data_IF_905786993051
#
_entry.id   IF_905786993051
#
_cell.length_a   1.000
_cell.length_b   1.000
_cell.length_c   1.000
_cell.angle_alpha   90.00
_cell.angle_beta   90.00
_cell.angle_gamma   90.00
#
_symmetry.space_group_name_H-M   'P 1'
#
loop_
_entity.id
_entity.type
_entity.pdbx_description
1 polymer ?
#
# COMPACT_ATOMS: atom_id res chain seq x y z
N UNK A 1 -57.26 9.10 -36.71
CA UNK A 1 -56.51 8.86 -36.07
C UNK A 1 -55.07 10.23 -36.36
N UNK A 2 -55.06 10.41 -35.29
CA UNK A 2 -53.59 11.47 -35.00
C UNK A 2 -53.71 12.42 -33.92
N UNK A 3 -53.09 11.54 -32.92
CA UNK A 3 -53.59 12.06 -31.36
C UNK A 3 -52.22 11.08 -30.29
N UNK A 4 -51.20 10.43 -31.26
CA UNK A 4 -50.10 9.52 -30.03
C UNK A 4 -48.88 9.29 -30.93
N UNK A 5 -48.46 10.65 -31.31
CA UNK A 5 -47.24 10.26 -31.95
C UNK A 5 -45.79 11.21 -30.77
N UNK A 6 -47.00 12.41 -30.07
CA UNK A 6 -46.23 13.40 -29.19
C UNK A 6 -45.49 13.31 -27.70
N UNK A 7 -46.13 11.92 -27.26
CA UNK A 7 -45.67 11.64 -25.99
C UNK A 7 -44.40 10.97 -25.69
N UNK A 8 -43.52 9.93 -26.63
CA UNK A 8 -42.67 9.22 -26.42
C UNK A 8 -41.55 9.81 -26.86
N UNK A 9 -41.15 11.29 -26.81
CA UNK A 9 -40.24 12.44 -27.24
C UNK A 9 -39.68 13.29 -26.10
N UNK A 10 -40.49 13.19 -24.84
CA UNK A 10 -40.05 14.11 -24.00
C UNK A 10 -39.83 13.78 -22.81
N UNK A 11 -39.50 11.53 -23.09
CA UNK A 11 -39.03 10.82 -21.49
C UNK A 11 -37.46 10.55 -22.16
N UNK A 12 -37.08 11.23 -23.12
CA UNK A 12 -35.18 10.68 -23.66
C UNK A 12 -34.68 12.10 -23.26
N UNK A 13 -35.23 12.94 -22.69
CA UNK A 13 -34.50 14.20 -22.46
C UNK A 13 -33.81 14.74 -21.13
N UNK A 14 -34.47 13.75 -20.06
CA UNK A 14 -34.02 14.13 -18.50
C UNK A 14 -32.72 13.09 -18.27
N UNK A 15 -32.26 12.21 -18.66
CA UNK A 15 -31.10 11.69 -18.44
C UNK A 15 -29.56 11.94 -18.73
N UNK A 16 -29.52 13.22 -18.95
CA UNK A 16 -27.73 13.65 -19.40
C UNK A 16 -27.55 14.82 -18.08
N UNK A 17 -27.72 14.31 -17.21
CA UNK A 17 -26.69 15.20 -16.22
C UNK A 17 -26.45 14.82 -14.71
N UNK A 18 -26.25 13.72 -14.38
CA UNK A 18 -25.74 13.29 -12.86
C UNK A 18 -24.41 12.49 -13.23
N UNK A 19 -23.57 12.88 -13.78
CA UNK A 19 -22.07 12.92 -14.00
C UNK A 19 -21.68 14.04 -12.73
N UNK A 20 -21.34 12.73 -11.60
CA UNK A 20 -20.41 13.70 -10.79
C UNK A 20 -19.32 14.36 -11.23
N UNK A 21 -19.36 15.27 -10.90
CA UNK A 21 -18.10 16.18 -11.35
C UNK A 21 -17.25 15.78 -9.79
N UNK A 22 -16.51 15.01 -10.27
CA UNK A 22 -14.70 14.61 -9.88
C UNK A 22 -14.28 15.91 -9.66
N UNK A 23 -14.73 16.49 -8.53
CA UNK A 23 -13.68 17.87 -8.43
C UNK A 23 -12.24 17.49 -8.28
N UNK A 24 -11.77 16.97 -9.44
CA UNK A 24 -9.93 16.93 -8.96
C UNK A 24 -9.22 18.31 -8.41
N UNK A 25 -9.10 18.02 -7.85
CA UNK A 25 -9.12 18.81 -6.67
C UNK A 25 -7.46 19.06 -6.98
N UNK A 26 -7.35 20.60 -7.73
CA UNK A 26 -5.69 20.92 -8.25
C UNK A 26 -5.08 20.46 -7.15
N UNK A 27 -4.72 19.32 -7.45
CA UNK A 27 -3.12 19.04 -6.72
C UNK A 27 -1.80 20.18 -6.57
N UNK A 28 -1.43 21.14 -5.40
CA UNK A 28 -0.76 22.54 -5.80
C UNK A 28 0.54 21.26 -6.27
N UNK A 29 1.00 22.43 -7.55
CA UNK A 29 1.86 21.57 -7.78
C UNK A 29 3.28 21.67 -7.50
N UNK A 30 3.55 20.56 -6.32
CA UNK A 30 4.79 20.31 -5.59
C UNK A 30 5.91 20.33 -6.29
N UNK A 31 7.33 21.24 -5.84
CA UNK A 31 8.35 20.86 -6.44
C UNK A 31 8.85 19.26 -6.33
N UNK A 32 9.94 19.48 -7.51
CA UNK A 32 10.22 17.99 -7.63
C UNK A 32 10.99 17.53 -6.60
N UNK A 33 11.31 16.24 -6.48
CA UNK A 33 11.62 15.44 -5.41
C UNK A 33 12.87 14.76 -6.32
N UNK A 34 14.01 15.47 -5.83
CA UNK A 34 15.38 15.26 -6.40
C UNK A 34 16.08 14.19 -5.20
N UNK A 35 16.50 12.86 -6.37
CA UNK A 35 17.07 11.57 -5.48
C UNK A 35 18.07 11.80 -5.86
N UNK A 36 19.11 11.65 -5.02
CA UNK A 36 20.41 11.44 -5.14
C UNK A 36 20.92 9.88 -5.70
N UNK A 37 20.43 9.23 -4.37
CA UNK A 37 20.70 7.69 -4.98
C UNK A 37 19.04 6.74 -4.55
N UNK A 38 19.47 5.72 -5.10
CA UNK A 38 18.15 4.72 -5.27
C UNK A 38 18.67 3.56 -5.10
N UNK A 39 17.92 2.54 -4.42
CA UNK A 39 17.65 0.93 -4.72
C UNK A 39 16.95 -0.39 -3.71
N UNK A 40 17.88 -1.23 -3.70
CA UNK A 40 16.84 -2.47 -3.00
C UNK A 40 17.69 -3.46 -3.20
N UNK A 41 17.42 -3.70 -1.35
CA UNK A 41 18.25 -5.18 -1.08
C UNK A 41 17.45 -6.10 -0.43
N UNK A 42 17.96 -7.28 -0.40
CA UNK A 42 17.34 -8.46 0.59
C UNK A 42 17.93 -8.27 1.89
N UNK A 43 17.46 -8.57 2.94
CA UNK A 43 18.17 -8.78 4.66
C UNK A 43 18.11 -9.84 5.31
N UNK A 44 18.92 -10.58 5.79
CA UNK A 44 18.15 -11.99 6.44
C UNK A 44 17.51 -13.27 5.64
N UNK A 45 16.89 -14.07 5.87
CA UNK A 45 16.05 -14.93 5.35
C UNK A 45 17.04 -15.77 5.57
N UNK A 46 16.14 -16.70 5.26
CA UNK A 46 16.45 -18.42 5.37
C UNK A 46 17.02 -19.26 3.93
N UNK A 47 17.94 -20.26 4.29
CA UNK A 47 18.49 -20.86 3.21
C UNK A 47 17.96 -22.32 3.72
N UNK A 48 17.82 -23.19 2.41
CA UNK A 48 17.33 -24.74 3.09
C UNK A 48 18.01 -25.21 1.83
N UNK A 49 19.14 -26.27 1.96
CA UNK A 49 19.38 -26.93 0.61
C UNK A 49 18.99 -28.17 0.62
N UNK A 50 17.81 -28.57 0.10
CA UNK A 50 17.42 -30.17 0.17
C UNK A 50 18.56 -31.02 -0.02
N UNK A 51 18.68 -32.51 0.48
CA UNK A 51 19.44 -33.59 0.35
C UNK A 51 18.75 -34.21 -1.05
N UNK A 52 20.03 -35.00 -1.75
CA UNK A 52 19.52 -35.79 -3.04
C UNK A 52 19.90 -35.22 -3.99
N UNK A 53 19.58 -36.04 -5.43
CA UNK A 53 19.89 -35.32 -6.71
C UNK A 53 19.07 -34.56 -7.30
N UNK A 54 19.35 -33.34 -8.28
CA UNK A 54 18.89 -32.77 -8.58
C UNK A 54 18.58 -33.32 -10.17
N UNK A 55 17.40 -33.15 -10.76
CA UNK A 55 16.46 -33.90 -11.53
C UNK A 55 15.68 -32.83 -12.57
N UNK A 56 16.06 -32.14 -13.96
CA UNK A 56 15.22 -31.38 -13.95
C UNK A 56 13.85 -31.16 -14.72
N UNK A 57 13.64 -32.51 -14.85
CA UNK A 57 12.41 -33.57 -15.39
C UNK A 57 11.61 -33.43 -13.94
N UNK A 58 11.80 -33.31 -13.05
CA UNK A 58 11.41 -33.10 -11.84
C UNK A 58 10.90 -32.71 -10.78
N UNK A 59 9.80 -31.81 -10.88
CA UNK A 59 9.89 -30.41 -9.81
C UNK A 59 9.62 -30.69 -8.48
N UNK A 60 10.41 -31.77 -8.14
CA UNK A 60 10.82 -32.27 -6.31
C UNK A 60 12.01 -31.26 -5.87
N UNK A 61 11.88 -31.63 -4.35
CA UNK A 61 12.52 -30.42 -3.34
C UNK A 61 13.84 -31.04 -3.52
N UNK A 62 13.89 -32.57 -4.08
CA UNK A 62 15.44 -33.09 -3.86
C UNK A 62 16.51 -32.38 -4.47
N UNK A 63 17.90 -32.03 -4.01
CA UNK A 63 18.80 -31.84 -4.20
C UNK A 63 19.23 -30.06 -5.02
N UNK A 64 17.53 -29.34 -4.58
CA UNK A 64 17.43 -27.90 -4.85
C UNK A 64 17.95 -27.33 -3.55
N UNK A 65 17.99 -25.93 -3.60
CA UNK A 65 18.48 -24.96 -2.52
C UNK A 65 17.56 -23.88 -2.50
N UNK A 66 16.72 -23.43 -1.70
CA UNK A 66 16.24 -22.50 -1.37
C UNK A 66 16.23 -21.66 -0.86
N UNK A 67 15.84 -20.21 -1.09
CA UNK A 67 16.30 -19.33 -0.24
C UNK A 67 14.64 -18.09 -0.29
N UNK A 68 14.48 -18.18 1.03
CA UNK A 68 13.20 -16.58 1.56
C UNK A 68 13.08 -16.68 2.81
N UNK A 69 12.25 -16.18 3.35
CA UNK A 69 12.08 -15.59 4.95
C UNK A 69 13.09 -14.54 4.88
N UNK A 70 13.29 -13.78 4.06
CA UNK A 70 14.13 -12.03 4.18
C UNK A 70 12.50 -11.24 3.93
N UNK A 71 13.37 -9.88 4.24
CA UNK A 71 12.89 -8.96 4.75
C UNK A 71 13.44 -8.36 3.00
N UNK A 72 12.26 -7.11 2.57
CA UNK A 72 13.15 -6.39 1.01
C UNK A 72 12.88 -5.17 1.66
N UNK A 73 13.52 -4.42 1.63
CA UNK A 73 14.07 -2.76 1.81
C UNK A 73 14.51 -2.09 0.53
N UNK A 74 13.61 -0.78 0.46
CA UNK A 74 13.60 -0.13 -0.52
C UNK A 74 14.06 1.23 0.14
N UNK A 75 15.38 1.68 -0.93
CA UNK A 75 15.51 2.89 -0.64
C UNK A 75 15.69 4.19 -1.10
N UNK A 76 16.05 5.25 -0.72
CA UNK A 76 15.99 6.51 -1.63
C UNK A 76 16.95 7.62 -0.12
N UNK A 77 17.65 7.98 -1.11
CA UNK A 77 18.56 9.22 -0.67
C UNK A 77 18.54 10.47 -1.15
N UNK A 78 17.87 11.46 -0.66
CA UNK A 78 17.65 12.85 -1.44
C UNK A 78 19.21 13.61 -1.22
N UNK A 79 18.89 14.56 -2.39
CA UNK A 79 20.41 15.29 -2.12
C UNK A 79 20.16 15.79 -1.42
N UNK A 80 21.56 16.41 -0.68
CA UNK A 80 22.02 16.98 0.71
C UNK A 80 21.87 16.19 1.71
N UNK A 81 21.54 14.76 1.86
CA UNK A 81 20.30 14.30 2.89
C UNK A 81 21.09 14.31 4.18
N UNK A 82 20.51 14.52 5.59
CA UNK A 82 20.24 14.24 6.76
C UNK A 82 21.59 13.15 7.25
N UNK A 83 22.23 13.00 7.98
CA UNK A 83 23.20 12.39 8.60
C UNK A 83 22.74 10.67 9.04
N UNK A 84 21.63 10.73 9.78
CA UNK A 84 20.61 10.02 9.93
C UNK A 84 19.30 9.56 8.94
N UNK A 85 19.32 8.35 8.36
CA UNK A 85 18.25 7.98 7.59
C UNK A 85 16.95 7.91 8.07
N UNK A 86 15.61 7.52 7.83
CA UNK A 86 14.56 6.91 8.64
C UNK A 86 14.24 5.68 8.50
N UNK A 87 13.84 4.59 8.53
CA UNK A 87 13.31 3.08 8.65
C UNK A 87 11.67 3.45 8.80
N UNK A 88 11.17 3.18 7.67
CA UNK A 88 9.30 2.77 7.76
C UNK A 88 9.34 0.97 8.02
N UNK A 89 9.21 0.90 8.85
CA UNK A 89 8.30 -0.34 9.08
C UNK A 89 7.14 -0.44 9.52
N UNK A 90 6.51 -1.13 8.94
CA UNK A 90 4.40 -1.16 8.73
C UNK A 90 4.03 -2.06 9.80
N UNK A 91 3.06 -2.08 9.99
CA UNK A 91 1.92 -2.70 10.83
C UNK A 91 1.42 -4.15 10.47
N UNK A 92 1.26 -4.77 11.50
CA UNK A 92 0.50 -6.41 11.46
C UNK A 92 -0.38 -6.19 9.77
N UNK A 93 -0.55 -6.97 9.15
CA UNK A 93 -1.29 -7.33 7.58
C UNK A 93 -1.02 -6.05 7.06
N UNK A 94 -0.05 -5.46 6.85
CA UNK A 94 0.28 -3.89 5.98
C UNK A 94 1.57 -4.44 5.25
N UNK A 95 2.18 -3.45 4.05
CA UNK A 95 3.42 -3.51 3.83
C UNK A 95 3.50 -2.18 3.31
N UNK A 96 4.61 -2.52 2.47
CA UNK A 96 5.86 -1.21 2.56
C UNK A 96 4.66 -0.03 1.48
N UNK A 97 3.59 -0.22 0.92
CA UNK A 97 2.09 0.60 0.64
C UNK A 97 1.46 1.77 1.32
N UNK A 98 1.87 1.65 2.86
CA UNK A 98 1.64 2.06 4.13
C UNK A 98 2.11 3.57 3.62
N UNK A 99 3.25 3.63 3.68
CA UNK A 99 4.28 4.28 3.97
C UNK A 99 3.54 5.76 2.03
N UNK A 100 4.09 4.79 1.26
CA UNK A 100 4.07 5.88 -0.25
C UNK A 100 2.87 6.37 -0.70
N UNK A 101 1.83 6.59 -0.75
CA UNK A 101 0.79 7.27 -1.10
C UNK A 101 -0.72 7.12 -0.70
N UNK A 102 -1.39 7.98 -0.18
CA UNK A 102 -2.83 7.82 0.33
C UNK A 102 -3.74 7.70 -0.84
N UNK A 103 -4.85 7.07 -0.33
CA UNK A 103 -5.97 6.19 -1.79
C UNK A 103 -6.35 7.57 -2.12
N UNK A 104 -6.24 8.46 -1.48
CA UNK A 104 -7.13 10.00 -2.46
C UNK A 104 -5.53 10.49 -3.10
N UNK A 105 -4.86 9.92 -3.33
CA UNK A 105 -3.32 10.63 -4.37
C UNK A 105 -2.44 11.50 -3.68
N UNK A 106 -2.56 11.68 -2.31
CA UNK A 106 -1.32 12.51 -1.82
C UNK A 106 -0.43 11.26 -1.40
N UNK A 107 0.59 12.59 -1.27
CA UNK A 107 1.94 11.36 -0.73
C UNK A 107 2.14 11.22 0.84
N UNK A 108 2.31 9.95 1.03
CA UNK A 108 2.71 9.76 2.05
C UNK A 108 4.17 10.22 2.78
N UNK A 109 4.09 9.41 4.13
CA UNK A 109 5.12 9.67 4.59
C UNK A 109 6.78 9.56 4.44
N UNK A 110 7.13 8.70 3.36
CA UNK A 110 7.61 8.73 2.60
C UNK A 110 8.74 10.14 1.55
N UNK A 111 7.19 10.05 0.72
CA UNK A 111 7.80 11.52 0.12
C UNK A 111 8.01 12.81 0.96
N UNK A 112 7.26 12.85 1.95
CA UNK A 112 6.87 13.83 3.12
C UNK A 112 8.14 14.02 3.77
N UNK A 113 8.75 12.92 3.92
CA UNK A 113 10.06 12.81 4.99
C UNK A 113 11.58 13.15 3.63
N UNK A 114 11.11 12.46 2.73
CA UNK A 114 12.39 12.72 1.50
C UNK A 114 12.69 14.32 1.29
N UNK A 115 11.33 15.35 1.06
CA UNK A 115 11.30 16.50 1.32
C UNK A 115 11.95 17.43 2.22
N UNK A 116 11.94 16.47 3.42
CA UNK A 116 12.50 17.01 4.74
C UNK A 116 13.67 16.86 4.44
N UNK A 117 14.57 16.30 3.88
CA UNK A 117 15.87 15.87 3.24
C UNK A 117 16.24 14.40 4.40
N UNK A 118 15.26 13.35 4.42
CA UNK A 118 16.26 12.12 5.34
C UNK A 118 16.16 11.61 4.30
N UNK A 119 17.54 10.87 4.07
CA UNK A 119 17.08 9.12 3.87
C UNK A 119 15.82 8.28 4.43
N UNK A 120 15.23 7.49 3.35
CA UNK A 120 14.04 6.79 3.46
C UNK A 120 14.49 5.06 3.61
N UNK A 121 14.55 4.62 4.20
CA UNK A 121 14.21 3.11 3.52
C UNK A 121 13.26 2.60 4.18
N UNK A 122 12.47 1.93 3.65
CA UNK A 122 10.93 1.50 3.76
C UNK A 122 11.14 -0.21 3.32
N UNK A 123 10.44 -1.12 4.72
CA UNK A 123 10.83 -2.35 4.82
C UNK A 123 9.42 -2.93 4.60
N UNK A 124 9.68 -4.48 3.53
CA UNK A 124 8.05 -5.56 3.90
C UNK A 124 8.92 -6.30 4.55
N UNK A 125 8.61 -6.94 5.26
CA UNK A 125 8.62 -8.28 6.51
C UNK A 125 8.64 -9.46 5.33
N UNK A 126 8.99 -10.15 6.01
CA UNK A 126 9.22 -11.92 5.40
C UNK A 126 7.39 -12.15 4.83
N UNK A 127 7.37 -12.80 3.76
CA UNK A 127 5.94 -12.92 3.53
C UNK A 127 5.15 -12.22 3.17
N UNK A 128 5.33 -10.38 3.51
CA UNK A 128 4.52 -9.12 2.56
C UNK A 128 5.37 -8.92 1.75
N UNK A 129 4.26 -8.02 0.82
CA UNK A 129 4.63 -6.94 -0.07
C UNK A 129 5.79 -7.86 -1.25
N UNK A 130 6.60 -7.08 -0.86
CA UNK A 130 7.75 -7.53 -2.33
C UNK A 130 8.63 -8.70 -1.57
N UNK A 131 8.47 -8.70 -0.22
CA UNK A 131 9.26 -10.23 -0.16
C UNK A 131 8.62 -11.19 0.37
N UNK A 132 8.12 -11.84 -0.49
CA UNK A 132 6.85 -12.75 -0.51
C UNK A 132 7.22 -14.58 -0.51
N UNK A 133 8.54 -14.20 -0.62
CA UNK A 133 9.22 -15.58 -0.86
C UNK A 133 9.47 -16.02 0.98
N UNK A 134 9.20 -17.52 0.41
CA UNK A 134 9.48 -18.06 1.92
C UNK A 134 10.05 -19.82 1.45
N UNK A 135 10.88 -20.40 2.07
CA UNK A 135 11.29 -21.55 2.53
C UNK A 135 10.48 -22.64 2.67
N UNK A 136 9.04 -22.28 3.55
CA UNK A 136 8.48 -23.69 3.79
C UNK A 136 6.68 -23.08 3.16
N UNK A 137 6.13 -23.92 3.20
CA UNK A 137 4.75 -23.52 2.66
C UNK A 137 4.05 -22.82 3.71
N UNK A 138 3.37 -21.80 3.49
CA UNK A 138 2.46 -20.77 3.87
C UNK A 138 1.11 -20.63 3.82
N UNK A 139 0.30 -20.55 4.58
CA UNK A 139 -0.96 -20.10 4.38
C UNK A 139 -1.17 -18.57 4.26
N UNK A 140 -1.84 -17.86 3.33
CA UNK A 140 -1.85 -16.21 3.77
C UNK A 140 -3.35 -16.08 4.54
N UNK A 141 -3.81 -16.19 5.56
CA UNK A 141 -5.14 -15.65 6.05
C UNK A 141 -5.17 -14.34 5.65
N UNK A 142 -7.00 -14.16 5.46
CA UNK A 142 -7.62 -12.45 5.76
C UNK A 142 -7.24 -12.19 7.16
N UNK A 143 -7.23 -11.02 6.86
CA UNK A 143 -6.78 -10.02 8.15
C UNK A 143 -8.13 -9.40 8.18
N UNK A 144 -8.73 -8.93 9.23
CA UNK A 144 -9.82 -7.86 9.05
C UNK A 144 -9.16 -6.65 9.71
N UNK A 145 -10.08 -6.09 8.81
CA UNK A 145 -9.69 -4.07 8.78
C UNK A 145 -10.25 -3.48 9.37
N UNK A 146 -11.54 -2.74 9.16
CA UNK A 146 -11.60 -1.58 9.37
C UNK A 146 -12.30 -1.66 11.16
N UNK A 147 -13.40 -2.57 11.23
CA UNK A 147 -13.96 -2.76 12.46
C UNK A 147 -13.28 -3.07 13.50
N UNK A 148 -12.33 -4.58 12.96
CA UNK A 148 -11.11 -4.63 14.45
C UNK A 148 -10.50 -3.55 14.79
N UNK A 149 -9.46 -2.97 13.98
CA UNK A 149 -8.82 -1.86 13.94
C UNK A 149 -9.37 -0.74 14.85
N UNK A 150 -10.38 -0.21 14.36
CA UNK A 150 -11.47 0.78 14.98
C UNK A 150 -11.52 0.53 16.70
N UNK A 151 -11.88 -0.67 16.76
CA UNK A 151 -12.01 -1.37 18.56
C UNK A 151 -10.60 -1.10 19.24
N UNK A 152 -9.84 -1.98 18.35
CA UNK A 152 -8.58 -1.95 19.00
C UNK A 152 -7.53 -0.54 19.12
N UNK A 153 -7.83 0.51 18.21
CA UNK A 153 -7.09 1.48 18.29
C UNK A 153 -8.13 2.60 19.30
N UNK A 154 -9.48 1.82 19.92
CA UNK A 154 -10.09 3.21 20.88
C UNK A 154 -10.51 4.02 20.25
N UNK A 155 -10.99 4.08 18.67
CA UNK A 155 -11.21 5.11 18.14
C UNK A 155 -12.97 5.41 18.13
N UNK A 156 -13.36 4.58 18.84
CA UNK A 156 -15.10 4.35 18.96
C UNK A 156 -15.41 3.29 18.91
N UNK A 157 -16.79 3.09 18.85
CA UNK A 157 -17.90 1.65 19.23
C UNK A 157 -18.16 1.88 17.71
N UNK A 158 -17.91 1.28 16.70
CA UNK A 158 -18.22 0.75 15.11
C UNK A 158 -19.81 0.58 15.06
N UNK A 159 -20.28 1.99 14.26
CA UNK A 159 -19.29 3.01 13.46
C UNK A 159 -19.32 3.76 14.02
N UNK A 160 -19.48 4.53 15.30
CA UNK A 160 -19.52 5.50 15.95
C UNK A 160 -18.20 5.99 16.35
N UNK A 161 -17.43 7.25 16.44
CA UNK A 161 -16.72 7.40 17.17
C UNK A 161 -16.62 8.23 18.45
N UNK A 162 -15.86 8.03 19.49
CA UNK A 162 -16.16 8.32 20.76
C UNK A 162 -15.54 10.49 19.96
N UNK A 163 -16.73 11.14 21.31
CA UNK A 163 -16.92 12.58 20.92
C UNK A 163 -15.69 13.26 20.98
N UNK A 164 -14.51 12.92 21.54
CA UNK A 164 -13.40 13.48 22.01
C UNK A 164 -12.15 13.17 20.92
N UNK A 165 -12.83 12.19 19.91
CA UNK A 165 -11.21 11.80 19.01
C UNK A 165 -10.96 12.99 18.35
N UNK A 166 -9.39 13.40 18.41
CA UNK A 166 -8.68 13.99 18.16
C UNK A 166 -8.05 13.73 16.25
N UNK A 167 -8.93 13.55 15.32
CA UNK A 167 -8.27 13.07 14.29
C UNK A 167 -9.66 13.81 13.36
N UNK A 168 -9.45 13.76 11.84
CA UNK A 168 -10.49 14.35 11.31
C UNK A 168 -10.93 13.31 10.62
N UNK A 169 -12.59 13.30 11.15
CA UNK A 169 -13.83 12.26 11.05
C UNK A 169 -14.10 12.43 9.70
N UNK A 170 -13.82 13.23 8.63
CA UNK A 170 -14.39 13.49 7.09
C UNK A 170 -13.26 12.53 6.33
N UNK A 171 -11.87 12.32 6.71
CA UNK A 171 -11.00 12.12 5.61
C UNK A 171 -11.05 10.03 6.07
N UNK A 172 -11.26 9.41 4.72
CA UNK A 172 -11.57 7.96 4.57
C UNK A 172 -9.82 7.57 5.39
N UNK A 173 -9.88 6.99 5.89
CA UNK A 173 -8.64 6.42 6.75
C UNK A 173 -8.09 5.49 5.52
N UNK A 174 -7.06 5.45 5.53
CA UNK A 174 -6.15 4.65 4.84
C UNK A 174 -5.64 3.61 5.83
N UNK A 175 -6.58 2.19 5.38
CA UNK A 175 -5.65 0.96 5.55
C UNK A 175 -4.58 0.53 4.73
#
# INVERSE_FOLDING_TARGET
MKRTIYKSFVVLLSMVSLTPFLSAQSLKKQKPLVIEQQGSFAVGGTVITNPGTFDPYKPTPEGQTFHGDHAYVFYQIPVNAKKYPLIMWHGIGQFSKTWETTPDGREGFQNIFLRRGFGVYVIDQPRRGNAGRSTAPATIDPVADEQHWFGVFRVGIWPNYYDNVQFARDRKSVV
#
